data_IF_420283196400
#
_entry.id   IF_420283196400
#
_cell.length_a   1.000
_cell.length_b   1.000
_cell.length_c   1.000
_cell.angle_alpha   90.00
_cell.angle_beta   90.00
_cell.angle_gamma   90.00
#
_symmetry.space_group_name_H-M   'P 1'
#
loop_
_entity.id
_entity.type
_entity.pdbx_description
1 polymer ?
#
# COMPACT_ATOMS: atom_id res chain seq x y z
N UNK A 1 -6.53 -4.79 -1.21
CA UNK A 1 -6.73 -4.54 0.34
C UNK A 1 -5.70 -3.06 0.09
N UNK A 2 -4.71 -2.81 0.19
CA UNK A 2 -3.53 -1.76 -0.26
C UNK A 2 -4.19 -0.56 -0.44
N UNK A 3 -5.11 -0.77 -1.29
CA UNK A 3 -5.50 0.58 -1.70
C UNK A 3 -6.93 1.06 -1.35
N UNK A 4 -7.60 0.28 -0.68
CA UNK A 4 -8.92 0.58 0.09
C UNK A 4 -7.90 1.29 1.45
N UNK A 5 -7.04 0.54 1.88
CA UNK A 5 -6.29 1.45 3.03
C UNK A 5 -6.08 2.55 3.28
N UNK A 6 -5.32 2.76 2.18
CA UNK A 6 -4.89 4.30 1.52
C UNK A 6 -6.15 5.15 1.06
N UNK A 7 -7.18 4.97 0.91
CA UNK A 7 -8.10 5.83 0.78
C UNK A 7 -9.01 5.81 1.98
N UNK A 8 -8.59 4.94 2.52
CA UNK A 8 -9.67 5.16 3.89
C UNK A 8 -8.79 5.93 4.92
N UNK A 9 -7.38 5.70 5.26
CA UNK A 9 -6.81 7.01 5.60
C UNK A 9 -7.14 8.31 4.93
N UNK A 10 -6.70 8.58 3.49
CA UNK A 10 -6.63 9.59 2.64
C UNK A 10 -8.47 10.13 2.94
N UNK A 11 -8.99 9.41 3.43
CA UNK A 11 -10.84 9.73 3.94
C UNK A 11 -10.74 10.26 5.06
N UNK A 12 -10.24 9.87 6.25
CA UNK A 12 -9.69 9.81 7.55
C UNK A 12 -9.39 11.67 7.68
N UNK A 13 -7.92 11.53 6.48
CA UNK A 13 -6.81 13.15 6.82
C UNK A 13 -8.24 14.10 6.24
N UNK A 14 -8.93 13.76 4.88
CA UNK A 14 -9.68 14.55 4.21
C UNK A 14 -10.49 15.60 5.06
N UNK A 15 -11.70 14.49 6.17
CA UNK A 15 -12.30 15.21 7.17
C UNK A 15 -11.72 15.58 7.54
N UNK A 16 -10.70 15.51 8.73
CA UNK A 16 -9.72 16.00 9.81
C UNK A 16 -9.16 17.65 9.21
N UNK A 17 -8.50 17.22 7.83
CA UNK A 17 -8.14 18.85 6.90
C UNK A 17 -8.01 18.80 5.55
N UNK A 18 -8.21 19.82 5.04
CA UNK A 18 -9.16 19.68 3.65
C UNK A 18 -7.24 19.56 2.34
N UNK A 19 -6.45 19.95 3.24
CA UNK A 19 -5.34 20.07 2.25
C UNK A 19 -3.92 18.98 2.23
N UNK A 20 -4.04 18.00 2.05
CA UNK A 20 -3.45 16.89 2.20
C UNK A 20 -3.42 16.52 0.84
N UNK A 21 -2.03 16.61 0.22
CA UNK A 21 -2.26 16.62 -1.42
C UNK A 21 -0.83 15.15 -1.46
N UNK A 22 0.09 14.88 -0.27
CA UNK A 22 0.76 13.91 -0.01
C UNK A 22 0.30 12.51 -0.08
N UNK A 23 1.14 11.87 -0.95
CA UNK A 23 0.81 10.63 -0.97
C UNK A 23 0.70 9.50 0.39
N UNK A 24 -0.28 8.79 0.87
CA UNK A 24 -0.47 7.93 1.92
C UNK A 24 0.41 6.66 1.42
N UNK A 25 1.57 6.55 1.97
CA UNK A 25 2.72 5.78 2.50
C UNK A 25 2.16 4.39 3.15
N UNK A 26 1.90 3.55 3.14
CA UNK A 26 1.77 1.84 3.82
C UNK A 26 2.86 0.86 3.82
N UNK A 27 3.28 0.45 4.50
CA UNK A 27 4.66 -0.49 4.78
C UNK A 27 4.00 -1.95 5.31
N UNK A 28 4.80 -2.70 5.25
CA UNK A 28 4.11 -4.44 6.04
C UNK A 28 5.58 -3.93 7.38
N UNK A 29 4.89 -4.00 8.20
CA UNK A 29 5.45 -4.06 9.59
C UNK A 29 5.99 -5.42 9.96
N UNK A 30 6.53 -5.61 11.17
CA UNK A 30 7.05 -6.62 11.75
C UNK A 30 5.17 -7.59 12.23
N UNK A 31 5.28 -8.69 12.48
CA UNK A 31 3.80 -9.29 12.79
C UNK A 31 3.35 -8.37 14.42
N UNK A 32 3.78 -8.11 15.41
CA UNK A 32 3.40 -7.62 16.20
C UNK A 32 2.60 -6.29 16.07
N UNK A 33 3.15 -5.59 15.16
CA UNK A 33 3.01 -4.11 14.64
C UNK A 33 1.64 -4.06 13.67
N UNK A 34 1.53 -5.46 13.24
CA UNK A 34 -0.29 -5.44 12.25
C UNK A 34 0.16 -5.83 10.72
N UNK A 35 -0.32 -5.56 10.22
CA UNK A 35 -0.98 -6.28 8.64
C UNK A 35 -0.04 -4.82 8.07
N UNK A 36 -0.16 -3.59 8.44
CA UNK A 36 -0.03 -2.54 7.73
C UNK A 36 0.15 -1.43 8.30
N UNK A 37 1.24 -0.80 8.33
CA UNK A 37 1.71 0.76 8.75
C UNK A 37 1.82 2.17 7.94
N UNK A 38 1.29 2.88 8.56
CA UNK A 38 1.74 4.17 8.26
C UNK A 38 2.62 5.69 8.89
N UNK A 39 3.27 6.00 8.12
CA UNK A 39 4.18 7.15 9.21
C UNK A 39 3.06 8.62 8.59
N UNK A 40 2.23 8.24 8.06
CA UNK A 40 1.25 9.38 7.68
C UNK A 40 1.08 11.23 8.92
N UNK A 41 1.02 10.20 9.98
CA UNK A 41 0.33 11.14 10.83
C UNK A 41 2.36 11.99 11.36
N UNK A 42 2.97 11.26 11.27
CA UNK A 42 4.47 12.21 11.47
C UNK A 42 4.50 13.50 10.51
N UNK A 43 4.34 13.07 9.40
CA UNK A 43 4.09 13.90 7.92
C UNK A 43 3.12 14.76 8.14
N UNK A 44 1.94 14.49 8.74
CA UNK A 44 1.17 15.77 8.71
C UNK A 44 1.14 16.11 10.35
N UNK A 45 1.92 15.79 11.38
CA UNK A 45 2.69 16.64 12.34
C UNK A 45 3.36 17.97 12.30
N UNK A 46 4.16 17.82 10.91
CA UNK A 46 5.47 18.27 10.48
C UNK A 46 4.95 19.63 10.00
N UNK A 47 3.48 18.78 9.19
CA UNK A 47 3.27 20.15 8.18
C UNK A 47 2.15 20.60 8.76
N UNK A 48 1.76 20.96 10.08
CA UNK A 48 0.79 21.30 10.99
C UNK A 48 1.19 21.86 12.30
N UNK A 49 2.08 21.61 12.36
CA UNK A 49 2.94 21.88 13.78
C UNK A 49 1.99 21.66 14.77
N UNK A 50 1.43 20.24 14.96
CA UNK A 50 0.49 19.64 15.75
C UNK A 50 1.02 18.54 16.85
N UNK A 51 0.68 17.74 17.59
CA UNK A 51 1.05 16.73 18.43
C UNK A 51 0.69 15.39 17.40
N UNK A 52 1.78 15.34 17.20
CA UNK A 52 2.12 13.44 16.26
C UNK A 52 0.74 12.23 16.62
N UNK A 53 1.37 12.20 18.03
CA UNK A 53 0.30 10.97 18.72
C UNK A 53 -1.49 11.53 18.37
N UNK A 54 -1.85 12.98 18.65
CA UNK A 54 -3.16 13.24 18.60
C UNK A 54 -3.64 13.13 17.44
N UNK A 55 -2.69 13.41 16.13
CA UNK A 55 -3.49 13.06 14.57
C UNK A 55 -3.21 11.69 13.98
N UNK A 56 -2.14 10.65 15.07
CA UNK A 56 -1.99 9.63 14.43
C UNK A 56 -3.19 8.87 15.04
N UNK A 57 -3.95 8.96 16.67
CA UNK A 57 -4.87 8.70 17.28
C UNK A 57 -6.22 8.97 16.90
N UNK A 58 -6.48 10.34 15.90
CA UNK A 58 -7.65 10.67 15.05
C UNK A 58 -8.07 9.92 13.96
N UNK A 59 -7.06 9.92 13.03
CA UNK A 59 -6.68 8.99 11.66
C UNK A 59 -7.22 7.37 12.73
N UNK A 60 -6.65 6.71 13.72
CA UNK A 60 -6.48 5.35 14.28
C UNK A 60 -8.49 5.20 14.27
N UNK A 61 -8.86 5.86 15.12
CA UNK A 61 -10.65 5.82 15.51
C UNK A 61 -11.19 6.23 14.01
N UNK A 62 -10.81 7.18 13.04
CA UNK A 62 -11.37 6.82 11.72
C UNK A 62 -11.62 5.47 11.34
N UNK A 63 -10.28 5.05 11.26
CA UNK A 63 -9.99 3.76 10.62
C UNK A 63 -10.83 2.43 10.88
N UNK A 64 -10.64 2.62 12.39
CA UNK A 64 -11.06 1.50 12.85
C UNK A 64 -12.76 1.36 13.02
N UNK A 65 -13.74 2.26 12.91
CA UNK A 65 -14.56 2.38 12.01
C UNK A 65 -15.37 1.57 11.41
N UNK A 66 -14.21 1.18 10.55
CA UNK A 66 -14.51 0.28 9.40
C UNK A 66 -14.75 -1.31 9.58
N UNK A 67 -15.61 -1.73 9.07
CA UNK A 67 -15.89 -3.34 9.02
C UNK A 67 -14.82 -4.02 8.64
N UNK A 68 -13.87 -4.14 8.12
CA UNK A 68 -13.38 -5.14 7.33
C UNK A 68 -11.89 -4.79 8.36
N UNK A 69 -11.80 -3.87 9.40
CA UNK A 69 -10.93 -3.56 10.46
C UNK A 69 -10.79 -4.51 11.57
N UNK A 70 -9.70 -5.06 12.02
CA UNK A 70 -10.30 -5.97 13.55
C UNK A 70 -9.30 -4.62 14.34
N UNK A 71 -8.27 -4.32 14.21
CA UNK A 71 -7.77 -2.85 15.28
C UNK A 71 -7.43 -2.47 14.12
N UNK A 72 -6.93 -1.05 14.58
CA UNK A 72 -6.09 -0.06 14.21
C UNK A 72 -5.72 0.65 15.41
N UNK A 73 -4.47 1.20 15.67
CA UNK A 73 -3.67 1.43 16.84
C UNK A 73 -2.52 2.87 16.40
N UNK A 74 -2.55 3.98 16.86
CA UNK A 74 -1.51 4.88 17.18
C UNK A 74 -0.38 4.22 18.16
N UNK A 75 0.76 4.37 17.14
CA UNK A 75 1.86 3.89 18.16
C UNK A 75 2.96 4.68 18.31
N UNK A 76 3.94 5.00 19.20
CA UNK A 76 5.22 6.28 19.39
C UNK A 76 5.52 5.50 18.23
N UNK A 77 6.10 6.57 17.19
CA UNK A 77 6.29 7.72 17.28
C UNK A 77 5.39 8.32 16.97
N UNK A 78 3.99 8.12 16.59
CA UNK A 78 3.50 8.47 15.44
C UNK A 78 3.22 7.64 14.03
N UNK A 79 2.93 6.18 14.12
CA UNK A 79 2.66 5.61 13.51
C UNK A 79 1.26 4.86 13.58
N UNK A 80 0.41 4.51 12.15
CA UNK A 80 -0.80 4.49 12.66
C UNK A 80 -0.76 2.81 11.92
N UNK A 81 -0.89 1.95 12.63
CA UNK A 81 -0.97 0.60 12.47
C UNK A 81 -2.20 -0.56 12.60
N UNK A 82 -2.02 -1.18 11.41
CA UNK A 82 -3.44 -1.90 11.02
C UNK A 82 -3.74 -3.15 10.95
N UNK A 83 -4.38 -4.01 11.78
CA UNK A 83 -4.46 -5.25 11.81
C UNK A 83 -6.02 -5.63 11.31
N UNK A 84 -6.17 -6.57 9.95
CA UNK A 84 -7.00 -6.42 8.89
C UNK A 84 -7.91 -7.90 9.84
N UNK A 85 -9.54 -7.87 9.51
CA UNK A 85 -10.14 -9.03 9.95
C UNK A 85 -9.61 -10.41 9.15
N UNK A 86 -9.38 -11.46 9.71
CA UNK A 86 -9.05 -12.94 9.10
C UNK A 86 -10.45 -13.17 7.78
N UNK A 87 -11.83 -13.06 8.45
CA UNK A 87 -12.36 -13.11 7.52
C UNK A 87 -12.57 -12.25 6.09
N UNK A 88 -11.83 -10.95 6.13
CA UNK A 88 -11.95 -10.71 4.95
C UNK A 88 -10.77 -11.07 3.87
N UNK A 89 -9.83 -11.63 4.61
CA UNK A 89 -8.34 -12.53 3.88
C UNK A 89 -9.31 -14.17 3.28
N UNK A 90 -9.83 -14.34 4.31
CA UNK A 90 -10.60 -15.54 3.70
C UNK A 90 -11.95 -15.63 2.73
N UNK A 91 -12.38 -14.35 2.33
CA UNK A 91 -13.23 -14.11 1.60
C UNK A 91 -12.54 -13.81 0.58
N UNK A 92 -11.39 -13.37 0.43
CA UNK A 92 -10.73 -13.12 -1.01
C UNK A 92 -9.74 -13.58 -1.15
N UNK A 93 -9.67 -14.82 -0.78
CA UNK A 93 -9.19 -16.16 -0.90
C UNK A 93 -10.05 -17.14 -1.77
N UNK A 94 -11.12 -17.45 -0.94
CA UNK A 94 -12.59 -18.16 -1.36
C UNK A 94 -13.44 -17.18 -2.98
N UNK A 95 -12.77 -16.39 -2.91
CA UNK A 95 -13.09 -15.85 -4.51
C UNK A 95 -12.64 -16.24 -5.33
N UNK A 96 -13.77 -17.17 -5.67
CA UNK A 96 -13.28 -18.21 -7.09
C UNK A 96 -12.21 -17.92 -8.42
N UNK A 97 -11.37 -18.66 -8.29
CA UNK A 97 -10.46 -18.13 -9.19
C UNK A 97 -10.73 -18.14 -10.92
N UNK A 98 -11.36 -16.85 -11.05
CA UNK A 98 -11.64 -16.40 -12.39
C UNK A 98 -9.96 -16.53 -13.01
N UNK A 99 -10.45 -17.06 -14.76
CA UNK A 99 -9.53 -17.05 -14.80
C UNK A 99 -8.19 -16.15 -15.15
N UNK A 100 -8.22 -14.82 -14.82
CA UNK A 100 -7.93 -13.50 -14.73
C UNK A 100 -6.85 -13.44 -13.58
N UNK A 101 -6.74 -14.49 -12.21
CA UNK A 101 -6.23 -13.92 -11.34
C UNK A 101 -4.45 -13.78 -12.08
N UNK A 102 -3.81 -12.78 -11.44
CA UNK A 102 -2.63 -12.33 -11.86
C UNK A 102 -2.57 -11.20 -13.18
N UNK A 103 -3.45 -11.16 -13.94
CA UNK A 103 -3.94 -10.28 -14.83
C UNK A 103 -4.57 -8.83 -14.24
N UNK A 104 -3.79 -7.28 -15.02
CA UNK A 104 -4.51 -6.25 -15.06
C UNK A 104 -4.54 -5.28 -16.05
N UNK A 105 -5.68 -4.69 -16.46
CA UNK A 105 -5.99 -3.61 -17.52
C UNK A 105 -5.34 -2.41 -16.72
N UNK A 106 -4.51 -2.10 -16.05
CA UNK A 106 -3.79 -0.79 -15.62
C UNK A 106 -2.91 -0.27 -16.46
N UNK A 107 -2.25 -0.68 -17.77
CA UNK A 107 -2.09 -0.60 -18.46
C UNK A 107 -2.14 -0.74 -20.23
N UNK A 108 -3.98 -0.88 -20.44
CA UNK A 108 -4.56 -0.66 -21.01
C UNK A 108 -4.49 0.57 -22.13
N UNK A 109 -4.45 0.00 -23.34
CA UNK A 109 -4.35 1.13 -24.77
C UNK A 109 -2.57 1.45 -24.89
N UNK A 110 -1.72 1.13 -23.38
CA UNK A 110 0.03 1.33 -23.41
C UNK A 110 0.45 0.26 -24.43
N UNK A 111 1.16 0.73 -25.73
CA UNK A 111 2.06 0.19 -26.62
C UNK A 111 3.43 -0.02 -25.46
N UNK A 112 3.97 -1.10 -25.03
CA UNK A 112 5.52 -1.12 -24.68
C UNK A 112 6.28 -1.80 -25.62
N UNK A 113 7.28 -1.18 -25.63
CA UNK A 113 8.53 -2.13 -26.68
C UNK A 113 9.62 -2.60 -25.64
N UNK A 114 9.65 -3.84 -25.92
CA UNK A 114 10.45 -4.59 -24.99
C UNK A 114 11.49 -5.38 -26.04
N UNK A 115 13.03 -4.58 -26.07
CA UNK A 115 13.97 -5.14 -26.72
C UNK A 115 15.01 -5.90 -26.00
N UNK A 116 15.27 -6.89 -26.19
CA UNK A 116 16.09 -7.64 -25.14
C UNK A 116 17.21 -8.99 -25.97
N UNK A 117 18.13 -9.40 -25.42
CA UNK A 117 19.30 -10.61 -26.26
C UNK A 117 20.27 -9.39 -27.15
N UNK A 118 20.01 -9.15 -28.08
CA UNK A 118 20.94 -8.05 -28.87
C UNK A 118 22.48 -8.62 -29.11
N UNK A 119 22.53 -9.86 -29.77
CA UNK A 119 23.92 -10.14 -29.07
C UNK A 119 24.49 -9.43 -30.20
N UNK A 120 26.01 -9.38 -30.40
CA UNK A 120 26.98 -9.29 -31.06
C UNK A 120 27.10 -10.17 -32.34
N UNK A 121 26.53 -9.82 -33.34
CA UNK A 121 26.60 -10.88 -34.91
C UNK A 121 28.32 -11.26 -34.74
N UNK A 122 28.98 -10.73 -34.35
CA UNK A 122 30.66 -10.51 -34.77
C UNK A 122 31.25 -11.57 -33.16
N UNK A 123 30.42 -12.19 -32.39
CA UNK A 123 31.39 -12.35 -31.13
C UNK A 123 30.06 -13.65 -30.57
N UNK A 124 30.48 -14.63 -29.97
CA UNK A 124 29.83 -15.70 -29.76
C UNK A 124 28.90 -15.59 -28.87
N UNK A 125 27.63 -15.94 -28.69
CA UNK A 125 26.71 -16.42 -28.23
C UNK A 125 27.11 -16.83 -26.83
N UNK A 126 26.90 -16.29 -25.39
CA UNK A 126 27.30 -16.42 -24.30
C UNK A 126 26.03 -16.56 -22.91
N UNK A 127 26.10 -17.55 -21.57
CA UNK A 127 25.30 -17.21 -20.46
C UNK A 127 24.42 -16.09 -19.89
N UNK A 128 25.80 -15.05 -20.46
CA UNK A 128 24.94 -13.36 -20.22
C UNK A 128 24.23 -12.71 -21.00
N UNK A 129 23.93 -13.72 -22.42
CA UNK A 129 22.58 -13.12 -23.33
C UNK A 129 21.41 -13.89 -23.01
N UNK A 130 21.55 -15.11 -22.55
CA UNK A 130 20.40 -15.94 -21.57
C UNK A 130 19.89 -15.30 -20.77
N UNK A 131 20.49 -14.49 -19.71
CA UNK A 131 20.28 -13.74 -18.75
C UNK A 131 18.91 -12.56 -18.97
N UNK A 132 19.10 -11.87 -20.19
CA UNK A 132 18.11 -11.20 -20.85
C UNK A 132 16.98 -12.02 -21.70
N UNK A 133 17.17 -12.95 -21.78
CA UNK A 133 15.80 -14.04 -22.25
C UNK A 133 14.97 -14.74 -21.36
#
# INVERSE_FOLDING_TARGET
>A
MESNIKQLITNAIQKSQADFTDEVQLSIPQLQFGDYSSNVALILAKKLKRNTMEIAIQIADSVQSNENIEKCVAIKPGFVNVWIKKNCIFEALNRPLEEKLGSSDSLAGVKIMVEYTDPNFFKEFHVGHLYSN
#
